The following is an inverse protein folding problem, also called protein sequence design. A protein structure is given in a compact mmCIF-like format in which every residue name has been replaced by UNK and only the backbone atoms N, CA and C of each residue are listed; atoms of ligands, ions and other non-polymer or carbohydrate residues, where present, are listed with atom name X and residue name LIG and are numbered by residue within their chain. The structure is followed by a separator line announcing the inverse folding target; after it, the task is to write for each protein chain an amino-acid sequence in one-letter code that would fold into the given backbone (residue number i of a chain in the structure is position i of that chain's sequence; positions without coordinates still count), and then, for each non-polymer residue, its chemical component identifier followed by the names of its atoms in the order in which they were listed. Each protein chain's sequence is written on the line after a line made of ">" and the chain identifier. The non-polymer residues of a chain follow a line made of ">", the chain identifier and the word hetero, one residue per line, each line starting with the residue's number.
data_IF_270387507225
#
_entry.id   IF_270387507225
#
_cell.length_a   1.000
_cell.length_b   1.000
_cell.length_c   1.000
_cell.angle_alpha   90.00
_cell.angle_beta   90.00
_cell.angle_gamma   90.00
#
_symmetry.space_group_name_H-M   'P 1'
#
loop_
_entity.id
_entity.type
_entity.pdbx_description
1 polymer ?
#
# COMPACT_ATOMS: atom_id res chain seq x y z
N UNK A 1 -11.00 26.82 2.09
CA UNK A 1 -12.87 26.65 1.86
C UNK A 1 -13.19 26.35 0.42
N UNK A 2 -11.91 26.50 -0.98
CA UNK A 2 -12.32 26.11 -2.31
C UNK A 2 -12.39 24.62 -2.65
N UNK A 3 -11.61 24.23 -1.72
CA UNK A 3 -12.26 22.15 -2.12
C UNK A 3 -13.22 21.87 -1.02
N UNK A 4 -14.19 22.72 -0.16
CA UNK A 4 -15.36 21.81 -0.03
C UNK A 4 -16.41 21.83 -0.36
N UNK A 5 -16.06 22.84 -0.85
CA UNK A 5 -17.50 23.48 -2.16
C UNK A 5 -17.48 22.52 -3.35
N UNK A 6 -16.29 22.39 -3.90
CA UNK A 6 -16.30 21.25 -4.58
C UNK A 6 -16.44 19.68 -4.68
N UNK A 7 -16.07 19.30 -3.12
CA UNK A 7 -16.43 17.93 -2.73
C UNK A 7 -17.74 17.80 -2.57
N UNK A 8 -18.52 18.64 -1.68
CA UNK A 8 -19.90 18.76 -1.76
C UNK A 8 -20.80 18.38 -3.05
N UNK A 9 -20.33 19.32 -4.54
CA UNK A 9 -20.71 19.46 -5.66
C UNK A 9 -20.84 17.54 -5.90
N UNK A 10 -19.14 17.39 -5.27
CA UNK A 10 -18.79 15.92 -6.47
C UNK A 10 -19.69 14.39 -5.89
N UNK A 11 -19.74 14.78 -4.21
CA UNK A 11 -20.36 13.81 -3.92
C UNK A 11 -22.22 13.39 -4.39
N UNK A 12 -22.82 14.98 -4.40
CA UNK A 12 -24.05 14.80 -5.69
C UNK A 12 -23.19 14.25 -7.00
N UNK A 13 -22.08 14.02 -7.82
CA UNK A 13 -22.30 14.12 -9.00
C UNK A 13 -22.15 12.65 -9.29
N UNK A 14 -23.07 12.03 -10.09
CA UNK A 14 -23.37 10.60 -10.44
C UNK A 14 -22.75 9.77 -11.66
N UNK A 15 -21.86 11.10 -12.73
CA UNK A 15 -20.73 10.52 -13.03
C UNK A 15 -19.76 10.51 -12.97
N UNK A 16 -19.41 11.08 -11.65
CA UNK A 16 -18.38 10.74 -11.10
C UNK A 16 -18.49 9.61 -10.02
N UNK A 17 -19.61 9.36 -9.25
CA UNK A 17 -19.90 8.04 -8.78
C UNK A 17 -19.84 6.65 -9.25
N UNK A 18 -19.88 7.20 -10.43
CA UNK A 18 -20.08 5.75 -11.84
C UNK A 18 -18.49 5.37 -12.03
N UNK A 19 -17.63 6.49 -12.21
CA UNK A 19 -16.20 6.66 -12.56
C UNK A 19 -15.44 6.26 -11.25
N UNK A 20 -15.96 6.59 -9.94
CA UNK A 20 -15.17 6.34 -9.15
C UNK A 20 -15.52 4.35 -8.61
N UNK A 21 -16.43 3.85 -9.27
CA UNK A 21 -16.95 2.72 -9.09
C UNK A 21 -16.26 1.92 -10.59
N UNK A 22 -15.85 2.23 -11.31
CA UNK A 22 -15.29 1.87 -12.49
C UNK A 22 -13.90 1.84 -11.76
N UNK A 23 -12.86 2.46 -11.82
CA UNK A 23 -11.59 3.15 -10.88
C UNK A 23 -11.17 2.75 -9.77
N UNK A 24 -12.05 3.24 -8.93
CA UNK A 24 -11.58 3.17 -7.48
C UNK A 24 -11.05 4.60 -7.26
N UNK A 25 -9.99 4.24 -6.88
CA UNK A 25 -8.91 5.24 -6.04
C UNK A 25 -7.85 5.96 -7.43
N UNK A 26 -7.93 5.19 -8.38
CA UNK A 26 -7.29 5.63 -10.00
C UNK A 26 -7.83 6.94 -9.63
N UNK A 27 -9.70 7.59 -9.91
CA UNK A 27 -10.45 8.50 -10.44
C UNK A 27 -9.62 9.39 -10.06
N UNK A 28 -8.79 9.60 -9.03
CA UNK A 28 -7.99 10.96 -8.86
C UNK A 28 -6.90 11.56 -10.13
N UNK A 29 -6.64 10.20 -10.71
CA UNK A 29 -5.66 10.19 -12.26
C UNK A 29 -6.28 10.77 -13.10
N UNK A 30 -7.76 10.83 -13.31
CA UNK A 30 -8.61 10.86 -14.44
C UNK A 30 -8.51 12.46 -14.38
N UNK A 31 -8.33 12.85 -15.91
CA UNK A 31 -8.45 14.14 -16.42
C UNK A 31 -10.26 14.94 -15.86
N UNK A 32 -11.38 14.44 -16.09
CA UNK A 32 -12.80 14.48 -16.02
C UNK A 32 -12.72 14.97 -14.46
N UNK A 33 -12.20 14.28 -13.57
CA UNK A 33 -11.93 15.32 -12.34
C UNK A 33 -10.86 15.56 -11.98
N UNK A 34 -9.82 15.98 -12.84
CA UNK A 34 -9.11 17.35 -13.16
C UNK A 34 -9.69 18.58 -13.36
N UNK A 35 -10.70 18.18 -14.46
CA UNK A 35 -11.04 19.55 -15.25
C UNK A 35 -11.89 19.78 -14.49
N UNK A 36 -13.20 18.91 -13.61
CA UNK A 36 -14.65 19.68 -13.11
C UNK A 36 -14.14 20.07 -12.00
N UNK A 37 -13.02 19.11 -10.55
CA UNK A 37 -13.07 19.35 -9.50
C UNK A 37 -11.53 19.46 -9.44
N UNK A 38 -10.96 20.89 -9.82
CA UNK A 38 -9.33 20.52 -9.75
C UNK A 38 -8.89 20.95 -8.41
N UNK A 39 -9.04 21.82 -7.26
CA UNK A 39 -8.76 21.48 -6.35
C UNK A 39 -9.27 20.44 -5.37
N UNK A 40 -10.44 19.74 -5.34
CA UNK A 40 -10.70 18.20 -4.41
C UNK A 40 -9.86 17.48 -5.00
N UNK A 41 -9.53 17.25 -6.58
CA UNK A 41 -8.11 16.44 -7.38
C UNK A 41 -6.90 16.69 -7.02
N UNK A 42 -6.66 17.56 -6.76
CA UNK A 42 -5.01 18.17 -6.15
C UNK A 42 -5.03 18.26 -4.94
N UNK A 43 -6.09 18.54 -4.11
CA UNK A 43 -5.98 17.70 -2.29
C UNK A 43 -5.84 16.23 -2.23
N UNK A 44 -6.72 15.33 -3.08
CA UNK A 44 -6.53 13.99 -2.69
C UNK A 44 -5.07 13.45 -3.76
N UNK A 45 -4.83 13.98 -4.67
CA UNK A 45 -3.60 13.58 -5.11
C UNK A 45 -2.77 14.12 -4.06
N UNK A 46 -2.30 15.09 -3.29
CA UNK A 46 -1.17 15.41 -2.26
C UNK A 46 -1.11 14.46 -1.35
N UNK A 47 -2.73 13.71 -0.55
CA UNK A 47 -2.93 12.89 0.74
C UNK A 47 -2.43 11.69 -0.43
N UNK A 48 -3.71 11.32 -1.24
CA UNK A 48 -3.47 9.43 -1.91
C UNK A 48 -2.21 9.25 -2.30
N UNK A 49 -1.76 9.53 -3.63
CA UNK A 49 -0.26 9.42 -3.99
C UNK A 49 0.78 8.82 -3.01
N UNK A 50 1.11 9.57 -2.25
CA UNK A 50 1.99 9.01 -0.86
C UNK A 50 1.29 7.91 0.01
N UNK A 51 0.30 7.56 -0.05
CA UNK A 51 -0.18 6.97 1.11
C UNK A 51 0.31 5.52 1.06
N UNK A 52 0.25 4.82 -0.07
CA UNK A 52 0.61 3.17 -0.49
C UNK A 52 2.08 3.44 -0.09
N UNK A 53 3.03 3.84 -0.19
CA UNK A 53 4.71 4.07 -0.49
C UNK A 53 4.90 4.22 1.01
N UNK A 54 4.31 5.74 1.89
CA UNK A 54 4.10 5.27 3.21
C UNK A 54 3.72 4.87 4.21
N UNK A 55 2.44 3.80 3.66
CA UNK A 55 2.03 2.55 3.96
C UNK A 55 2.82 1.45 4.22
N UNK A 56 3.48 1.11 2.92
CA UNK A 56 4.60 0.47 2.64
C UNK A 56 5.66 0.06 4.08
N UNK A 57 5.92 1.80 3.41
CA UNK A 57 7.66 1.95 4.91
C UNK A 57 6.49 1.55 6.56
N UNK A 58 5.79 2.09 6.83
CA UNK A 58 5.58 1.59 8.63
C UNK A 58 5.15 0.16 8.98
N UNK A 59 4.26 -0.78 7.61
CA UNK A 59 4.44 -1.75 7.71
C UNK A 59 6.17 -2.51 7.83
N UNK A 60 7.15 -2.25 6.77
CA UNK A 60 8.06 -2.70 7.30
C UNK A 60 8.85 -1.85 8.45
N UNK A 61 8.62 -0.83 9.10
CA UNK A 61 9.28 -0.65 10.18
C UNK A 61 8.55 -1.45 11.35
N UNK A 62 7.05 -1.74 11.31
CA UNK A 62 6.60 -2.64 12.28
C UNK A 62 7.51 -3.92 12.24
N UNK A 63 7.09 -4.29 10.89
CA UNK A 63 7.40 -5.70 10.82
C UNK A 63 9.06 -6.05 11.29
N UNK A 64 9.75 -5.18 11.21
CA UNK A 64 11.26 -5.12 11.79
C UNK A 64 11.32 -5.16 13.17
N UNK A 65 10.44 -3.97 13.62
CA UNK A 65 10.14 -4.15 15.06
C UNK A 65 9.56 -5.40 15.88
N UNK A 66 8.50 -5.90 15.61
CA UNK A 66 8.36 -6.80 16.12
C UNK A 66 9.38 -8.04 15.86
N UNK A 67 10.18 -8.42 14.93
CA UNK A 67 10.91 -9.52 14.52
C UNK A 67 12.33 -8.80 15.66
N UNK A 68 13.05 -7.97 15.89
CA UNK A 68 14.11 -7.43 16.72
C UNK A 68 13.44 -7.66 18.16
N UNK A 69 12.01 -7.28 18.54
CA UNK A 69 12.05 -7.01 20.11
C UNK A 69 10.94 -8.81 20.41
N UNK A 70 10.73 -9.60 19.90
CA UNK A 70 10.01 -10.67 20.38
C UNK A 70 10.07 -12.04 19.48
N UNK A 71 11.48 -11.76 19.07
CA UNK A 71 11.92 -13.25 18.02
C UNK A 71 12.97 -13.71 17.90
N UNK A 72 13.62 -12.81 19.37
CA UNK A 72 15.19 -12.86 19.51
C UNK A 72 16.14 -13.87 19.13
N UNK A 73 15.40 -14.81 18.83
CA UNK A 73 16.82 -16.56 18.79
C UNK A 73 17.06 -17.00 17.18
N UNK A 74 15.92 -16.35 16.61
CA UNK A 74 16.20 -17.49 15.34
C UNK A 74 16.18 -16.91 13.83
N UNK A 75 15.84 -15.04 13.58
CA UNK A 75 16.09 -14.71 12.39
C UNK A 75 16.77 -13.34 12.43
N UNK A 76 17.84 -13.81 11.18
CA UNK A 76 19.07 -12.28 10.80
C UNK A 76 18.21 -11.46 9.73
N UNK A 77 17.24 -10.49 9.89
CA UNK A 77 16.92 -9.46 9.57
C UNK A 77 17.59 -8.74 8.30
N UNK A 78 19.04 -8.78 8.61
CA UNK A 78 20.30 -8.24 7.62
C UNK A 78 20.70 -9.45 7.10
N UNK A 79 20.21 -10.52 6.78
CA UNK A 79 19.78 -11.67 6.13
C UNK A 79 18.77 -12.32 4.91
N UNK A 80 18.63 -10.93 4.42
CA UNK A 80 17.68 -10.72 2.91
C UNK A 80 16.52 -12.00 2.66
N UNK A 81 15.98 -12.64 3.46
CA UNK A 81 14.96 -13.24 3.17
C UNK A 81 13.18 -13.09 3.73
N UNK A 82 13.78 -13.21 4.99
CA UNK A 82 12.58 -12.95 6.35
C UNK A 82 11.78 -11.58 6.22
N UNK A 83 12.14 -10.35 5.83
CA UNK A 83 11.52 -9.20 5.90
C UNK A 83 10.67 -9.04 4.24
N UNK A 84 11.71 -9.63 3.33
CA UNK A 84 10.30 -10.03 1.81
C UNK A 84 9.54 -11.07 2.43
N UNK A 85 9.38 -11.67 3.30
CA UNK A 85 8.26 -12.78 2.62
C UNK A 85 7.56 -12.78 3.73
N UNK A 86 7.70 -11.80 5.19
CA UNK A 86 6.71 -10.84 5.39
C UNK A 86 6.08 -10.06 5.15
N UNK A 87 6.74 -9.28 4.43
CA UNK A 87 6.03 -7.81 3.70
C UNK A 87 4.95 -8.46 2.24
N UNK A 88 5.49 -9.24 1.75
CA UNK A 88 5.13 -9.64 0.79
C UNK A 88 4.19 -11.16 0.75
N UNK A 89 2.87 -11.03 -0.21
CA UNK A 89 2.07 -12.41 -0.24
C UNK A 89 3.31 -13.73 -0.76
N UNK A 90 4.37 -13.71 -0.85
CA UNK A 90 5.37 -14.37 -1.74
C UNK A 90 4.96 -15.80 -0.61
N UNK A 91 4.48 -16.57 -0.99
CA UNK A 91 4.75 -18.43 -0.19
C UNK A 91 5.94 -19.07 -0.56
N UNK A 92 6.71 -19.48 0.55
CA UNK A 92 7.95 -20.23 0.42
C UNK A 92 7.32 -21.46 -0.37
N UNK A 93 8.03 -22.26 -1.08
CA UNK A 93 8.08 -23.45 -1.64
C UNK A 93 8.44 -24.08 -0.59
N UNK A 94 7.98 -24.61 0.92
CA UNK A 94 8.40 -25.59 2.12
C UNK A 94 9.07 -26.98 1.73
N UNK A 95 8.18 -27.29 0.53
CA UNK A 95 8.50 -28.84 0.21
C UNK A 95 9.46 -28.90 -0.78
N UNK A 96 9.57 -27.78 -1.71
CA UNK A 96 11.21 -27.35 -2.67
C UNK A 96 12.37 -27.26 -1.56
N UNK A 97 12.08 -26.26 -0.52
CA UNK A 97 13.51 -25.91 0.63
C UNK A 97 13.70 -27.35 1.60
N UNK A 98 12.51 -27.88 1.68
CA UNK A 98 12.85 -29.05 2.66
C UNK A 98 13.68 -29.86 1.66
N UNK A 99 13.30 -30.02 0.50
CA UNK A 99 14.22 -31.58 -0.08
C UNK A 99 15.35 -30.87 -0.77
N UNK A 100 15.85 -29.92 -0.89
CA UNK A 100 17.15 -29.31 -0.98
C UNK A 100 18.22 -28.70 0.75
N UNK A 101 17.51 -29.26 1.64
CA UNK A 101 18.13 -29.43 2.89
C UNK A 101 19.25 -30.18 3.52
N UNK A 102 20.77 -30.04 3.11
CA UNK A 102 21.33 -30.86 3.88
C UNK A 102 21.81 -30.77 5.00
N UNK A 103 21.56 -31.99 5.86
CA UNK A 103 21.83 -31.88 6.91
C UNK A 103 23.06 -31.63 7.83
N UNK A 104 22.95 -30.46 8.15
CA UNK A 104 24.73 -30.43 8.70
C UNK A 104 25.12 -31.04 10.05
N UNK A 105 25.97 -31.83 10.18
CA UNK A 105 26.42 -32.91 11.06
C UNK A 105 27.15 -32.07 11.79
#
# INVERSE_FOLDING_TARGET
>A
MQYQEELAEMQNDESIKTLFNIKGAMVWLCLETEIKYPNATKCARELLLPFPSSYLAECGFSAINDLLLKKRNRLDITKWGDLRLKLTKLEPDIKSLCSKHQAQG
#
